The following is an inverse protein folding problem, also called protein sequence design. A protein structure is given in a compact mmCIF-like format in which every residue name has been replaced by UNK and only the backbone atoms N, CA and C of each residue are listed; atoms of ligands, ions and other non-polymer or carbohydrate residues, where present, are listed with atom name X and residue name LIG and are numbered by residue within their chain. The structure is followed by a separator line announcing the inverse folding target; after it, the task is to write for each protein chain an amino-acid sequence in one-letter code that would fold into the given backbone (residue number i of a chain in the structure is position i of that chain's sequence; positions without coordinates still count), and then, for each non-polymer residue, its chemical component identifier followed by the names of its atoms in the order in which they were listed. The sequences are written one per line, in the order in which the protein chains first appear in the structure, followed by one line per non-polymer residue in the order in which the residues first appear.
data_IF_950379625011
#
_entry.id   IF_950379625011
#
_cell.length_a   1.000
_cell.length_b   1.000
_cell.length_c   1.000
_cell.angle_alpha   90.00
_cell.angle_beta   90.00
_cell.angle_gamma   90.00
#
_symmetry.space_group_name_H-M   'P 1'
#
loop_
_entity.id
_entity.type
_entity.pdbx_description
1 polymer ?
#
# COMPACT_ATOMS: atom_id res chain seq x y z
N UNK A 1 6.87 20.61 5.36
CA UNK A 1 6.09 19.52 5.80
C UNK A 1 5.34 19.32 5.09
N UNK A 2 5.36 18.34 4.49
CA UNK A 2 4.81 17.46 3.37
C UNK A 2 4.86 16.18 2.92
N UNK A 3 5.18 14.96 3.97
CA UNK A 3 5.01 14.18 4.53
C UNK A 3 3.37 13.59 4.96
N UNK A 4 3.06 13.33 3.97
CA UNK A 4 1.47 11.97 3.67
C UNK A 4 1.96 11.79 4.99
N UNK A 5 2.79 10.38 5.69
CA UNK A 5 3.25 10.28 6.34
C UNK A 5 1.98 8.65 6.85
N UNK A 6 2.04 8.51 7.65
CA UNK A 6 1.06 7.38 8.88
C UNK A 6 -0.39 7.33 8.08
N UNK A 7 -0.96 9.49 8.41
CA UNK A 7 -1.97 10.02 8.47
C UNK A 7 -2.66 10.19 7.62
N UNK A 8 -1.74 10.45 6.30
CA UNK A 8 -2.24 10.86 5.11
C UNK A 8 -2.32 9.14 4.46
N UNK A 9 -2.10 8.11 5.00
CA UNK A 9 -2.14 6.89 4.58
C UNK A 9 -3.79 6.71 5.00
N UNK A 10 -3.96 6.84 5.68
CA UNK A 10 -5.18 6.52 6.54
C UNK A 10 -6.57 7.14 6.20
N UNK A 11 -6.08 8.51 5.65
CA UNK A 11 -7.08 9.44 4.78
C UNK A 11 -7.48 8.81 3.89
N UNK A 12 -5.85 8.42 2.65
CA UNK A 12 -6.58 7.48 1.46
C UNK A 12 -6.92 6.15 1.87
N UNK A 13 -6.84 5.44 2.76
CA UNK A 13 -7.64 4.04 2.68
C UNK A 13 -9.05 4.12 3.34
N UNK A 14 -8.83 5.35 4.29
CA UNK A 14 -10.46 5.74 4.52
C UNK A 14 -11.46 6.18 3.47
N UNK A 15 -10.93 6.51 2.14
CA UNK A 15 -11.35 6.99 1.04
C UNK A 15 -11.35 6.01 0.02
N UNK A 16 -10.42 5.05 0.23
CA UNK A 16 -10.50 3.85 -0.68
C UNK A 16 -11.83 3.32 -1.79
N UNK A 17 -12.62 2.67 -0.23
CA UNK A 17 -14.29 1.73 -0.49
C UNK A 17 -14.96 2.91 -1.10
N UNK A 18 -15.01 4.12 -1.08
CA UNK A 18 -15.87 5.05 -1.35
C UNK A 18 -16.18 6.16 -2.80
N UNK A 19 -14.45 6.49 -2.63
CA UNK A 19 -14.54 7.75 -3.60
C UNK A 19 -13.50 7.27 -4.68
N UNK A 20 -12.63 6.35 -4.25
CA UNK A 20 -11.52 6.10 -5.24
C UNK A 20 -11.70 4.54 -5.49
N UNK A 21 -12.84 3.88 -5.82
CA UNK A 21 -13.81 2.78 -6.20
C UNK A 21 -12.69 2.54 -7.79
N UNK A 22 -12.77 3.18 -8.22
CA UNK A 22 -11.81 3.95 -9.87
C UNK A 22 -10.75 3.96 -10.12
N UNK A 23 -9.82 4.05 -8.43
CA UNK A 23 -8.58 4.55 -8.50
C UNK A 23 -7.84 3.02 -9.24
N UNK A 24 -6.91 3.35 -10.29
CA UNK A 24 -6.19 2.37 -10.26
C UNK A 24 -5.02 2.09 -9.92
N UNK A 25 -3.99 2.96 -9.68
CA UNK A 25 -2.78 3.35 -9.36
C UNK A 25 -2.88 4.18 -8.44
N UNK A 26 -2.19 3.61 -7.28
CA UNK A 26 -1.75 4.22 -6.01
C UNK A 26 0.15 4.72 -6.26
N UNK A 27 0.82 5.87 -5.98
CA UNK A 27 2.30 5.88 -5.32
C UNK A 27 2.02 6.62 -4.70
N UNK A 28 2.63 6.49 -3.82
CA UNK A 28 3.25 6.99 -2.43
C UNK A 28 4.81 6.76 -1.90
N UNK A 29 5.10 6.50 -3.33
CA UNK A 29 6.67 6.77 -3.25
C UNK A 29 7.57 7.94 -2.03
N UNK A 30 8.33 7.69 -1.10
CA UNK A 30 9.13 8.62 -0.67
C UNK A 30 8.39 9.63 0.16
N UNK A 31 7.31 9.22 0.77
CA UNK A 31 6.43 9.66 1.72
C UNK A 31 6.55 9.76 3.58
N UNK A 32 7.63 9.17 4.14
CA UNK A 32 7.67 8.32 4.90
C UNK A 32 6.47 7.37 5.57
N UNK A 33 6.20 6.97 4.94
CA UNK A 33 5.52 5.99 5.35
C UNK A 33 5.77 4.44 6.55
N UNK A 34 5.25 4.61 7.35
CA UNK A 34 5.53 2.90 8.59
C UNK A 34 4.68 2.07 8.71
N UNK A 35 5.15 1.31 9.52
CA UNK A 35 4.12 0.17 9.67
C UNK A 35 2.59 0.35 9.79
N UNK A 36 1.96 1.92 10.51
CA UNK A 36 0.46 2.45 11.00
C UNK A 36 0.29 2.79 9.44
N UNK A 37 0.55 3.28 9.05
CA UNK A 37 0.24 3.70 7.70
C UNK A 37 0.07 2.20 6.19
N UNK A 38 0.67 1.88 6.55
CA UNK A 38 0.70 0.31 5.72
C UNK A 38 -0.36 -0.46 5.87
N UNK A 39 -0.64 -0.68 7.67
CA UNK A 39 -1.42 -1.10 7.76
C UNK A 39 -3.35 -0.84 7.58
N UNK A 40 -3.56 0.56 7.68
CA UNK A 40 -4.62 1.12 7.19
C UNK A 40 -4.97 0.96 6.10
N UNK A 41 -3.43 1.57 5.27
CA UNK A 41 -3.51 1.08 3.47
C UNK A 41 -3.88 -0.67 2.97
N UNK A 42 -3.78 -1.34 3.77
CA UNK A 42 -3.96 -2.71 3.78
C UNK A 42 -5.30 -3.18 3.70
N UNK A 43 -6.04 -2.29 4.75
CA UNK A 43 -8.04 -2.55 5.48
C UNK A 43 -8.41 -2.22 4.15
N UNK A 44 -7.78 -0.67 3.84
CA UNK A 44 -8.91 0.05 2.38
C UNK A 44 -8.44 -0.75 1.75
N UNK A 45 -7.51 -1.29 1.07
CA UNK A 45 -7.20 -2.01 0.08
C UNK A 45 -8.13 -3.47 0.00
N UNK A 46 -8.10 -4.25 1.26
CA UNK A 46 -9.31 -5.07 1.34
C UNK A 46 -10.95 -4.74 0.76
N UNK A 47 -11.03 -3.49 1.04
CA UNK A 47 -12.64 -2.84 0.76
C UNK A 47 -12.59 -2.03 -0.61
N UNK A 48 -11.47 -1.81 -0.92
CA UNK A 48 -11.61 -1.37 -2.50
C UNK A 48 -11.09 -2.47 -3.59
N UNK A 49 -12.14 -2.21 -4.41
CA UNK A 49 -12.30 -3.02 -5.28
C UNK A 49 -11.12 -2.26 -6.97
N UNK A 50 -10.82 -1.51 -6.91
CA UNK A 50 -10.31 -0.27 -8.28
C UNK A 50 -8.81 -0.78 -7.82
N UNK A 51 -7.93 -0.85 -6.97
CA UNK A 51 -6.66 -0.77 -7.19
C UNK A 51 -6.11 -1.56 -7.10
N UNK A 52 -5.27 -1.55 -8.62
CA UNK A 52 -4.39 -2.70 -9.06
C UNK A 52 -2.60 -2.20 -8.72
N UNK A 53 -2.43 -1.45 -9.25
CA UNK A 53 -1.00 -0.89 -8.57
C UNK A 53 -0.63 -0.31 -7.55
N UNK A 54 0.26 -0.50 -6.74
CA UNK A 54 0.19 0.27 -5.08
C UNK A 54 2.40 0.18 -5.28
N UNK A 55 2.29 1.74 -5.28
CA UNK A 55 3.98 2.32 -4.83
C UNK A 55 4.39 2.56 -3.66
N UNK A 56 4.78 2.00 -2.71
CA UNK A 56 5.28 2.27 -1.98
C UNK A 56 6.84 2.29 -1.53
N UNK A 57 7.47 2.64 -2.64
CA UNK A 57 9.55 2.55 -2.97
C UNK A 57 9.57 3.80 -1.91
N UNK A 58 11.25 3.99 -1.61
CA UNK A 58 11.42 5.01 -0.53
C UNK A 58 10.57 5.02 0.70
N UNK A 59 10.27 4.61 0.99
CA UNK A 59 9.42 4.45 2.67
C UNK A 59 10.55 3.76 4.12
N UNK A 60 9.74 4.70 4.79
CA UNK A 60 10.27 3.31 5.86
C UNK A 60 9.38 2.29 7.00
N UNK A 61 8.61 1.74 6.05
CA UNK A 61 8.12 0.35 6.00
C UNK A 61 9.04 -1.06 6.87
N UNK A 62 8.35 -1.39 7.96
CA UNK A 62 8.70 -2.38 9.09
C UNK A 62 7.86 -3.83 8.80
N UNK A 63 8.76 -4.51 9.18
CA UNK A 63 8.04 -6.11 9.01
C UNK A 63 6.78 -6.08 9.01
N UNK A 64 5.62 -5.58 10.11
CA UNK A 64 4.87 -5.55 10.07
C UNK A 64 3.86 -4.71 9.29
N UNK A 65 4.35 -3.43 8.41
CA UNK A 65 3.63 -2.69 7.42
C UNK A 65 3.68 -3.96 6.16
N UNK A 66 4.78 -4.68 6.23
CA UNK A 66 5.10 -5.25 4.82
C UNK A 66 3.95 -6.86 5.43
N UNK A 67 3.87 -7.43 6.27
CA UNK A 67 2.61 -8.78 6.56
C UNK A 67 1.32 -8.13 6.65
N UNK A 68 1.12 -6.76 6.42
CA UNK A 68 -0.14 -6.07 6.66
C UNK A 68 -0.55 -6.46 5.55
N UNK A 69 0.36 -5.72 4.53
CA UNK A 69 -0.03 -5.56 2.70
C UNK A 69 0.44 -7.06 1.98
N UNK A 70 0.23 -7.57 2.23
CA UNK A 70 1.07 -9.32 1.90
C UNK A 70 -0.79 -9.84 2.24
N UNK A 71 -0.70 -9.18 3.64
CA UNK A 71 -2.34 -10.03 3.84
C UNK A 71 -3.78 -9.50 3.02
N UNK A 72 -3.03 -8.18 2.94
CA UNK A 72 -4.37 -7.35 2.23
C UNK A 72 -4.28 -8.14 1.08
N UNK A 73 -3.05 -8.30 0.44
CA UNK A 73 -2.67 -8.54 -1.25
C UNK A 73 -3.14 -10.10 -1.43
N UNK A 74 -3.11 -10.96 -0.48
CA UNK A 74 -3.80 -12.36 -0.62
C UNK A 74 -5.09 -12.46 -0.17
N UNK A 75 -6.09 -11.31 0.05
CA UNK A 75 -7.05 -11.36 0.23
C UNK A 75 -7.59 -11.03 -0.87
N UNK A 76 -9.02 -10.90 -1.16
CA UNK A 76 -9.97 -10.47 -2.43
C UNK A 76 -9.05 -9.08 -3.12
N UNK A 77 -7.91 -8.48 -2.53
CA UNK A 77 -7.94 -7.43 -3.63
C UNK A 77 -7.66 -7.63 -5.04
N UNK A 78 -7.94 -6.38 -5.75
CA UNK A 78 -7.42 -6.28 -7.11
C UNK A 78 -6.33 -5.89 -7.33
N UNK A 79 -5.18 -6.10 -6.45
CA UNK A 79 -3.80 -5.08 -6.24
C UNK A 79 -3.17 -6.58 -7.47
N UNK A 80 -2.53 -5.96 -8.23
CA UNK A 80 -1.79 -6.94 -9.27
C UNK A 80 -0.41 -6.57 -9.59
N UNK A 81 0.10 -5.52 -8.72
CA UNK A 81 1.22 -4.98 -8.50
C UNK A 81 1.71 -4.12 -7.37
N UNK A 82 2.82 -4.76 -6.76
CA UNK A 82 2.83 -3.83 -5.26
C UNK A 82 4.37 -3.67 -5.47
N UNK A 83 4.98 -2.35 -5.53
CA UNK A 83 5.84 -1.50 -5.66
C UNK A 83 6.96 -1.24 -4.18
N UNK A 84 7.82 -2.32 -3.87
CA UNK A 84 8.35 -1.83 -2.33
C UNK A 84 10.09 -1.65 -2.33
N UNK A 85 10.40 -0.53 -3.63
CA UNK A 85 11.32 -0.74 -4.20
C UNK A 85 12.57 0.16 -2.63
N UNK A 86 13.51 0.11 -1.97
CA UNK A 86 14.64 0.22 -1.16
C UNK A 86 13.76 0.68 -0.20
N UNK A 87 13.28 -0.11 0.67
CA UNK A 87 12.41 -0.20 1.80
C UNK A 87 13.88 -0.65 2.52
N UNK A 88 14.45 -0.90 3.97
CA UNK A 88 15.77 -0.77 4.94
C UNK A 88 15.29 -2.49 5.19
N UNK A 89 14.18 -3.31 4.97
CA UNK A 89 13.92 -4.74 4.79
C UNK A 89 14.29 -5.61 3.51
N UNK A 90 15.03 -5.35 3.18
CA UNK A 90 15.61 -6.00 2.59
C UNK A 90 15.08 -7.18 1.32
N UNK A 91 13.40 -6.95 1.25
CA UNK A 91 12.68 -7.53 1.07
C UNK A 91 12.45 -6.83 -0.64
N UNK A 92 13.54 -7.20 -1.65
CA UNK A 92 13.09 -7.41 -3.13
C UNK A 92 11.56 -7.65 -3.23
N UNK A 93 11.05 -6.57 -3.37
CA UNK A 93 9.19 -6.69 -3.74
C UNK A 93 9.63 -8.30 -4.81
N UNK A 94 8.77 -8.88 -4.07
CA UNK A 94 8.55 -10.50 -4.88
C UNK A 94 7.19 -10.08 -6.31
N UNK A 95 7.71 -10.54 -7.17
CA UNK A 95 7.15 -10.51 -8.54
C UNK A 95 5.55 -10.13 -8.02
N UNK A 96 4.70 -9.74 -9.15
CA UNK A 96 3.39 -8.98 -9.23
C UNK A 96 2.57 -10.53 -8.94
N UNK A 97 1.69 -10.08 -8.82
CA UNK A 97 0.53 -11.34 -8.99
C UNK A 97 0.20 -11.63 -10.33
N UNK A 98 0.80 -12.77 -11.26
CA UNK A 98 0.84 -13.24 -12.25
C UNK A 98 -0.31 -14.26 -12.31
N UNK A 99 -1.33 -13.47 -12.92
CA UNK A 99 -2.42 -14.26 -12.97
C UNK A 99 -2.19 -15.27 -14.91
#
# INVERSE_FOLDING_TARGET
DSAVGDEGCKAIAACLPSKLSDLRTLILAGCEVGDEGCDALARGLASSRGVTCLDLSSNRIGPQGCAALAKAWAGDCLLTTLKMGETPLGVRGGPARAQ
#
